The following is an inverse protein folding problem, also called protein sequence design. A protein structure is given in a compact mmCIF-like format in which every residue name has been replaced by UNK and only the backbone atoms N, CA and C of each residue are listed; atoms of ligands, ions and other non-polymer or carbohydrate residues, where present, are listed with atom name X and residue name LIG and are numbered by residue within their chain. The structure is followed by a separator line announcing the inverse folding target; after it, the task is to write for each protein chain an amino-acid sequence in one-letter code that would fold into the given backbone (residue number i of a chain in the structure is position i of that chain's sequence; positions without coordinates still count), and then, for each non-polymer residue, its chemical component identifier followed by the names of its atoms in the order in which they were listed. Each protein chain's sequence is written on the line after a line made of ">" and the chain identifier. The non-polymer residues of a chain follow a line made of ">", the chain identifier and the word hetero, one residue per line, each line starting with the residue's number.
data_IF_773116229258
#
_entry.id   IF_773116229258
#
_cell.length_a   1.000
_cell.length_b   1.000
_cell.length_c   1.000
_cell.angle_alpha   90.00
_cell.angle_beta   90.00
_cell.angle_gamma   90.00
#
_symmetry.space_group_name_H-M   'P 1'
#
loop_
_entity.id
_entity.type
_entity.pdbx_description
1 polymer ?
#
# COMPACT_ATOMS: atom_id res chain seq x y z
N UNK A 1 -5.04 -29.36 24.61
CA UNK A 1 -4.02 -28.25 25.37
C UNK A 1 -4.25 -27.14 23.70
N UNK A 2 -4.77 -26.33 23.88
CA UNK A 2 -4.93 -25.11 22.57
C UNK A 2 -3.58 -24.69 22.36
N UNK A 3 -3.28 -24.73 20.90
CA UNK A 3 -2.16 -24.00 20.46
C UNK A 3 -2.57 -22.39 20.47
N UNK A 4 -1.78 -21.55 20.53
CA UNK A 4 -1.06 -19.75 20.76
C UNK A 4 -2.62 -19.60 19.69
N UNK A 5 -3.41 -18.78 20.25
CA UNK A 5 -4.36 -18.44 19.67
C UNK A 5 -3.68 -17.26 18.82
N UNK A 6 -4.37 -17.47 17.09
CA UNK A 6 -4.07 -16.62 16.01
C UNK A 6 -4.55 -15.51 16.19
N UNK A 7 -4.08 -14.00 16.82
CA UNK A 7 -4.81 -13.04 16.84
C UNK A 7 -4.85 -12.69 15.47
N UNK A 8 -5.82 -11.69 14.88
CA UNK A 8 -5.39 -11.68 13.38
C UNK A 8 -4.49 -10.26 13.29
N UNK A 9 -3.72 -9.89 14.14
CA UNK A 9 -2.40 -8.88 13.95
C UNK A 9 -1.57 -9.88 13.95
N UNK A 10 -1.37 -11.07 14.53
CA UNK A 10 -0.27 -12.16 13.80
C UNK A 10 -0.22 -12.83 12.87
N UNK A 11 -1.38 -12.50 12.22
CA UNK A 11 -1.68 -12.99 11.24
C UNK A 11 -1.65 -12.07 9.86
N UNK A 12 -1.46 -11.00 10.15
CA UNK A 12 -0.94 -9.90 9.04
C UNK A 12 0.60 -9.96 8.87
N UNK A 13 1.45 -9.94 10.05
CA UNK A 13 2.75 -9.57 10.22
C UNK A 13 3.58 -10.67 9.77
N UNK A 14 2.93 -12.65 9.33
CA UNK A 14 3.60 -14.02 9.34
C UNK A 14 3.66 -13.96 8.15
N UNK A 15 3.87 -12.92 6.88
CA UNK A 15 4.34 -12.68 5.77
C UNK A 15 5.77 -12.41 5.76
N UNK A 16 6.23 -13.71 6.74
CA UNK A 16 7.79 -13.35 6.66
C UNK A 16 9.18 -12.90 6.13
N UNK A 17 9.39 -12.89 4.72
CA UNK A 17 10.28 -13.14 3.96
C UNK A 17 9.99 -11.70 3.47
N UNK A 18 9.34 -11.16 2.64
CA UNK A 18 9.08 -9.63 1.89
C UNK A 18 9.15 -8.32 2.77
N UNK A 19 8.08 -8.58 3.72
CA UNK A 19 8.52 -7.89 5.06
C UNK A 19 9.74 -7.33 5.54
N UNK A 20 10.36 -8.50 5.57
CA UNK A 20 11.61 -7.78 6.30
C UNK A 20 12.92 -6.91 5.54
N UNK A 21 12.61 -7.31 4.16
CA UNK A 21 13.73 -7.20 3.18
C UNK A 21 12.96 -5.26 2.75
N UNK A 22 11.67 -5.04 3.05
CA UNK A 22 10.96 -3.62 2.24
C UNK A 22 11.65 -2.82 3.96
N UNK A 23 10.93 -4.00 5.29
CA UNK A 23 11.27 -2.72 6.65
C UNK A 23 12.73 -2.22 6.56
N UNK A 24 13.94 -3.44 5.73
CA UNK A 24 15.51 -2.69 5.67
C UNK A 24 15.44 -1.81 4.94
N UNK A 25 14.90 -1.58 4.16
CA UNK A 25 15.37 -1.01 2.90
C UNK A 25 14.76 0.64 3.57
N UNK A 26 13.69 0.81 3.60
CA UNK A 26 12.73 1.56 4.19
C UNK A 26 13.49 2.27 5.34
N UNK A 27 14.54 1.63 6.42
CA UNK A 27 15.11 1.93 7.35
C UNK A 27 16.46 2.61 6.89
N UNK A 28 17.28 1.80 5.72
CA UNK A 28 18.66 2.70 5.08
C UNK A 28 18.35 3.60 4.82
N UNK A 29 17.07 3.51 3.77
CA UNK A 29 16.76 4.93 2.75
C UNK A 29 16.63 6.10 3.92
N UNK A 30 16.15 5.95 4.70
CA UNK A 30 15.39 7.08 6.16
C UNK A 30 16.80 7.62 6.55
N UNK A 31 17.77 6.63 7.06
CA UNK A 31 18.85 7.22 7.49
C UNK A 31 20.12 7.54 6.52
N UNK A 32 20.16 7.20 5.52
CA UNK A 32 20.73 7.91 4.50
C UNK A 32 19.82 9.74 4.25
N UNK A 33 18.72 9.53 4.32
CA UNK A 33 18.71 10.90 3.85
C UNK A 33 18.68 11.81 5.41
N UNK A 34 18.57 11.00 6.52
CA UNK A 34 19.03 12.08 7.72
C UNK A 34 20.32 12.43 8.00
N UNK A 35 21.31 11.41 7.29
CA UNK A 35 22.90 11.64 7.19
C UNK A 35 22.80 13.17 5.91
N UNK A 36 22.21 12.56 4.88
CA UNK A 36 22.62 13.59 3.85
C UNK A 36 22.23 15.32 3.82
N UNK A 37 20.84 15.39 5.19
CA UNK A 37 20.58 16.51 5.45
C UNK A 37 21.79 17.28 6.82
N UNK A 38 22.24 16.59 6.93
CA UNK A 38 23.33 16.94 8.55
C UNK A 38 22.81 16.37 9.73
N UNK A 39 22.00 16.07 9.54
CA UNK A 39 21.43 15.36 11.14
C UNK A 39 22.20 14.11 11.39
N UNK A 40 23.11 13.98 11.91
CA UNK A 40 23.89 12.70 12.15
C UNK A 40 23.24 11.94 13.67
N UNK A 41 22.76 13.05 14.34
CA UNK A 41 21.96 12.73 15.47
C UNK A 41 21.04 11.15 15.52
N UNK A 42 20.51 11.57 14.30
CA UNK A 42 19.16 10.68 14.27
C UNK A 42 19.74 8.71 14.42
N UNK A 43 18.87 7.63 15.16
CA UNK A 43 18.93 6.59 15.02
C UNK A 43 17.61 6.04 14.42
N UNK A 44 16.91 5.05 14.03
CA UNK A 44 15.77 4.40 13.89
C UNK A 44 16.15 2.84 13.89
N UNK A 45 14.91 2.65 14.71
CA UNK A 45 14.69 1.01 15.59
C UNK A 45 13.99 0.36 14.98
N UNK A 46 14.35 -0.34 14.29
CA UNK A 46 12.79 -1.22 13.56
C UNK A 46 11.29 -1.05 14.38
N UNK A 47 11.46 -1.56 15.53
CA UNK A 47 10.56 -1.44 16.42
C UNK A 47 9.63 -0.36 16.17
N UNK A 48 10.28 0.74 15.96
CA UNK A 48 9.65 2.09 15.92
C UNK A 48 9.19 2.57 14.77
N UNK A 49 9.83 1.91 13.74
CA UNK A 49 9.06 1.71 12.21
C UNK A 49 8.21 0.68 12.24
N UNK A 50 7.97 -0.12 12.74
CA UNK A 50 6.91 -0.77 12.91
C UNK A 50 5.75 -0.28 13.42
N UNK A 51 5.68 0.16 14.45
CA UNK A 51 4.85 0.91 15.10
C UNK A 51 4.23 2.58 14.02
N UNK A 52 5.41 2.74 13.62
CA UNK A 52 4.57 4.55 12.51
C UNK A 52 3.80 3.55 11.63
N UNK A 53 4.26 2.34 10.99
CA UNK A 53 3.64 1.82 9.95
C UNK A 53 2.09 1.62 10.61
N UNK A 54 1.98 0.57 11.35
CA UNK A 54 0.71 0.60 12.49
C UNK A 54 0.47 1.38 12.61
N UNK A 55 0.56 2.86 13.40
CA UNK A 55 -0.23 3.99 13.06
C UNK A 55 -0.76 4.14 12.06
N UNK A 56 0.32 4.12 10.68
CA UNK A 56 -0.48 4.64 9.53
C UNK A 56 -1.80 3.62 8.77
N UNK A 57 -1.53 2.50 8.79
CA UNK A 57 -2.76 1.41 8.70
C UNK A 57 -3.82 1.57 9.86
N UNK A 58 -3.79 1.69 11.26
CA UNK A 58 -4.89 2.51 11.53
C UNK A 58 -5.57 3.25 11.46
N UNK A 59 -4.33 4.35 10.69
CA UNK A 59 -5.27 4.97 10.47
C UNK A 59 -6.32 5.36 8.82
N UNK A 60 -5.58 4.48 8.02
CA UNK A 60 -6.74 4.02 7.09
C UNK A 60 -7.53 2.91 7.16
N UNK A 61 -7.69 2.12 8.18
CA UNK A 61 -8.95 1.17 9.25
C UNK A 61 -10.44 1.87 9.40
N UNK A 62 -10.11 2.95 9.68
CA UNK A 62 -10.70 3.92 10.21
C UNK A 62 -11.93 4.89 9.60
N UNK A 63 -12.97 4.69 8.99
CA UNK A 63 -13.93 5.34 8.51
C UNK A 63 -13.84 7.18 8.84
N UNK A 64 -13.63 7.59 9.91
CA UNK A 64 -13.75 9.05 10.39
C UNK A 64 -12.58 9.41 10.80
N UNK A 65 -12.56 11.01 10.79
CA UNK A 65 -11.97 11.89 10.45
C UNK A 65 -11.15 12.91 11.59
N UNK A 66 -10.47 12.72 12.60
CA UNK A 66 -9.81 14.11 12.98
C UNK A 66 -8.58 13.68 13.52
N UNK A 67 -7.26 14.33 13.63
CA UNK A 67 -6.13 13.48 14.22
C UNK A 67 -6.30 14.01 16.22
N UNK A 68 -7.14 14.37 16.58
CA UNK A 68 -7.46 14.98 17.86
C UNK A 68 -8.08 13.64 18.18
N UNK A 69 -9.06 12.81 17.78
CA UNK A 69 -9.87 11.69 18.03
C UNK A 69 -8.92 9.95 18.15
N UNK A 70 -7.90 10.27 17.35
CA UNK A 70 -6.72 9.37 17.66
C UNK A 70 -6.35 8.86 19.06
N UNK A 71 -6.35 9.78 20.27
CA UNK A 71 -6.28 9.54 21.68
C UNK A 71 -7.40 9.33 22.72
N UNK A 72 -8.35 9.17 21.98
CA UNK A 72 -9.72 9.17 22.72
C UNK A 72 -10.21 7.48 22.92
N UNK A 73 -9.84 7.37 24.45
CA UNK A 73 -10.40 6.06 24.40
C UNK A 73 -12.55 5.67 24.71
N UNK A 74 -13.07 6.48 24.14
CA UNK A 74 -14.55 6.36 23.26
C UNK A 74 -14.81 5.03 23.09
N UNK A 75 -16.27 4.18 23.42
CA UNK A 75 -16.26 2.84 22.52
C UNK A 75 -16.69 2.67 21.42
N UNK A 76 -17.10 3.85 20.60
CA UNK A 76 -17.55 3.85 19.43
C UNK A 76 -16.19 3.71 18.54
N UNK A 77 -15.22 3.99 18.55
CA UNK A 77 -13.69 3.45 17.84
C UNK A 77 -13.78 1.70 17.40
N UNK A 78 -14.62 1.02 17.50
CA UNK A 78 -14.79 -0.47 17.45
C UNK A 78 -14.48 -0.81 15.96
N UNK A 79 -13.19 -1.44 15.46
CA UNK A 79 -12.78 -1.82 14.05
C UNK A 79 -12.80 -3.66 13.77
N UNK A 80 -15.03 -3.54 13.74
CA UNK A 80 -15.31 -5.15 13.62
C UNK A 80 -15.13 -5.03 11.79
N UNK A 81 -14.73 -4.80 10.98
CA UNK A 81 -14.79 -5.46 9.48
C UNK A 81 -13.40 -5.40 8.70
N UNK A 82 -12.87 -6.74 8.92
CA UNK A 82 -11.82 -7.15 8.36
C UNK A 82 -12.42 -7.85 7.19
N UNK A 83 -11.69 -7.26 5.83
CA UNK A 83 -11.78 -8.65 5.18
C UNK A 83 -10.81 -9.58 4.94
N UNK A 84 -11.64 -10.96 6.17
CA UNK A 84 -10.50 -12.29 5.98
C UNK A 84 -10.79 -12.30 4.68
N UNK A 85 -9.63 -12.89 3.88
CA UNK A 85 -10.31 -13.03 2.52
C UNK A 85 -8.69 -13.27 1.50
N UNK A 86 -7.87 -13.18 2.39
CA UNK A 86 -6.21 -13.79 2.39
C UNK A 86 -6.57 -15.28 1.83
N UNK A 87 -5.84 -15.95 0.45
CA UNK A 87 -5.85 -16.45 -0.02
C UNK A 87 -7.22 -17.60 -0.31
N UNK A 88 -8.00 -16.91 -0.93
CA UNK A 88 -9.68 -17.26 -1.45
C UNK A 88 -9.49 -16.93 -3.27
N UNK A 89 -9.19 -17.60 -3.80
CA UNK A 89 -9.29 -17.98 -5.09
C UNK A 89 -10.92 -17.79 -5.62
N UNK A 90 -11.00 -16.60 -6.30
CA UNK A 90 -12.29 -15.92 -7.37
C UNK A 90 -12.47 -16.62 -8.52
N UNK A 91 -13.35 -17.50 -9.02
CA UNK A 91 -13.74 -17.67 -10.09
C UNK A 91 -13.69 -16.34 -11.48
N UNK A 92 -14.25 -15.29 -10.54
CA UNK A 92 -14.60 -13.97 -11.41
C UNK A 92 -13.26 -13.03 -10.68
N UNK A 93 -12.71 -12.23 -11.81
CA UNK A 93 -11.64 -11.23 -11.53
C UNK A 93 -11.99 -10.18 -12.90
N UNK A 94 -11.58 -9.06 -12.12
CA UNK A 94 -11.79 -7.83 -13.39
C UNK A 94 -10.57 -7.08 -12.93
N UNK A 95 -9.82 -6.22 -13.74
CA UNK A 95 -8.84 -5.72 -14.37
C UNK A 95 -9.42 -4.10 -13.98
N UNK A 96 -8.79 -3.24 -13.63
CA UNK A 96 -9.04 -1.85 -13.91
C UNK A 96 -8.16 -1.25 -13.79
N UNK A 97 -8.43 0.64 -13.94
CA UNK A 97 -6.91 1.34 -13.52
C UNK A 97 -8.00 2.42 -12.38
N UNK A 98 -7.08 2.73 -11.22
CA UNK A 98 -7.24 3.79 -10.22
C UNK A 98 -5.99 4.28 -10.16
N UNK A 99 -6.78 5.82 -9.61
CA UNK A 99 -5.31 6.67 -9.58
C UNK A 99 -5.41 7.00 -7.67
N UNK A 100 -4.51 6.95 -7.42
CA UNK A 100 -4.14 7.56 -5.96
C UNK A 100 -3.70 9.25 -5.69
N UNK A 101 -4.71 10.12 -5.51
CA UNK A 101 -4.50 11.39 -5.38
C UNK A 101 -3.30 12.09 -4.74
N UNK A 102 -2.45 12.31 -5.97
CA UNK A 102 -1.25 12.98 -5.55
C UNK A 102 -0.80 14.49 -6.36
N UNK A 103 -0.54 15.30 -5.54
CA UNK A 103 -0.42 16.70 -6.14
C UNK A 103 0.97 17.24 -6.10
N UNK A 104 1.56 16.88 -5.82
CA UNK A 104 3.40 17.27 -5.57
C UNK A 104 3.82 17.68 -7.14
N UNK A 105 4.81 17.73 -7.05
CA UNK A 105 5.67 18.03 -8.39
C UNK A 105 6.60 16.67 -8.43
N UNK A 106 5.65 15.72 -9.44
CA UNK A 106 6.45 14.86 -9.93
C UNK A 106 6.56 14.40 -11.51
N UNK A 107 7.12 14.00 -12.27
CA UNK A 107 7.12 13.94 -13.72
C UNK A 107 6.34 12.86 -13.80
N UNK A 108 6.19 12.00 -13.19
CA UNK A 108 5.54 10.38 -13.61
C UNK A 108 4.13 10.32 -13.25
N UNK A 109 3.53 11.55 -12.24
CA UNK A 109 1.73 11.65 -11.77
C UNK A 109 1.11 11.56 -13.32
N UNK A 110 -0.19 11.21 -13.49
CA UNK A 110 -0.63 11.43 -14.86
C UNK A 110 -2.01 12.28 -14.63
N UNK A 111 -2.53 12.84 -15.71
CA UNK A 111 -3.47 13.31 -15.37
C UNK A 111 -4.53 12.72 -16.25
N UNK A 112 -5.53 12.14 -15.43
CA UNK A 112 -6.88 11.82 -16.64
C UNK A 112 -8.55 12.89 -15.91
N UNK A 113 -8.96 12.66 -17.83
CA UNK A 113 -9.81 13.58 -17.57
C UNK A 113 -11.13 12.85 -17.44
N UNK A 114 -12.21 13.67 -16.53
CA UNK A 114 -13.63 12.38 -16.21
C UNK A 114 -13.33 11.21 -14.84
N UNK A 115 -12.06 11.76 -14.55
CA UNK A 115 -12.19 10.79 -12.92
C UNK A 115 -12.43 12.08 -12.10
N UNK A 116 -12.78 11.17 -10.99
CA UNK A 116 -12.96 12.34 -9.63
C UNK A 116 -11.29 12.53 -9.36
N UNK A 117 -10.81 11.56 -9.25
CA UNK A 117 -9.14 12.42 -9.30
C UNK A 117 -8.65 12.38 -10.14
N UNK A 118 -8.37 13.80 -10.64
CA UNK A 118 -7.71 14.13 -11.72
C UNK A 118 -6.10 13.85 -12.13
N UNK A 119 -5.63 14.46 -10.85
CA UNK A 119 -4.02 14.24 -10.55
C UNK A 119 -3.48 13.40 -9.77
N UNK A 120 -2.74 12.16 -9.94
CA UNK A 120 -2.12 11.42 -9.44
C UNK A 120 -1.34 10.21 -9.96
N UNK A 121 -0.75 8.80 -9.22
CA UNK A 121 -0.44 7.77 -9.45
C UNK A 121 -1.60 7.08 -9.99
N UNK A 122 -0.89 6.38 -11.35
CA UNK A 122 -2.01 5.62 -12.04
C UNK A 122 -1.94 4.22 -11.66
N UNK A 123 -2.00 2.99 -11.50
CA UNK A 123 -2.21 1.84 -10.72
C UNK A 123 -3.10 0.78 -11.79
N UNK A 124 -3.09 -0.26 -12.51
CA UNK A 124 -3.75 -1.29 -12.98
C UNK A 124 -3.63 -2.34 -11.55
N UNK A 125 -5.00 -2.66 -11.42
CA UNK A 125 -5.49 -3.70 -10.40
C UNK A 125 -6.08 -4.68 -10.79
N UNK A 126 -5.50 -6.41 -10.46
CA UNK A 126 -6.20 -7.44 -10.83
C UNK A 126 -6.60 -6.98 -9.52
N UNK A 127 -8.08 -7.55 -9.61
CA UNK A 127 -9.26 -7.85 -8.33
C UNK A 127 -10.51 -8.85 -8.66
N UNK A 128 -10.39 -9.37 -7.62
CA UNK A 128 -11.61 -10.50 -7.29
C UNK A 128 -12.75 -9.45 -7.25
N UNK A 129 -14.03 -10.09 -7.95
CA UNK A 129 -15.48 -9.77 -7.74
C UNK A 129 -15.68 -9.26 -6.05
N UNK A 130 -15.14 -9.86 -5.23
CA UNK A 130 -15.56 -9.40 -3.88
C UNK A 130 -14.64 -8.47 -3.41
N UNK A 131 -13.90 -7.69 -4.01
CA UNK A 131 -12.51 -6.72 -4.00
C UNK A 131 -11.35 -6.56 -3.31
N UNK A 132 -11.16 -8.08 -3.35
CA UNK A 132 -9.50 -8.55 -2.99
C UNK A 132 -8.62 -8.43 -3.93
N UNK A 133 -7.68 -7.31 -3.95
CA UNK A 133 -6.63 -7.07 -5.18
C UNK A 133 -5.88 -8.24 -4.69
N UNK A 134 -5.61 -9.43 -5.97
CA UNK A 134 -4.47 -10.29 -6.07
C UNK A 134 -3.25 -9.30 -7.13
N UNK A 135 -3.02 -8.70 -7.59
CA UNK A 135 -1.92 -7.89 -8.00
C UNK A 135 -2.62 -6.46 -8.31
N UNK A 136 -1.13 -5.71 -8.35
CA UNK A 136 -0.91 -4.13 -7.85
C UNK A 136 0.11 -3.72 -8.83
N UNK A 137 -0.26 -2.87 -10.34
CA UNK A 137 0.95 -2.40 -11.22
C UNK A 137 1.10 -0.77 -10.83
N UNK A 138 2.24 0.23 -10.69
CA UNK A 138 1.91 1.05 -11.02
C UNK A 138 2.25 1.46 -12.22
N UNK A 139 1.88 2.16 -13.00
CA UNK A 139 2.14 2.86 -14.32
C UNK A 139 3.62 3.56 -13.96
N UNK A 140 4.65 3.39 -14.61
CA UNK A 140 5.98 4.10 -15.00
C UNK A 140 5.88 4.85 -16.05
N UNK A 141 4.66 5.17 -16.82
CA UNK A 141 4.97 6.23 -17.53
C UNK A 141 5.19 5.59 -19.27
N UNK A 142 5.17 6.06 -20.16
CA UNK A 142 6.04 5.78 -21.53
C UNK A 142 7.12 5.42 -21.46
N UNK A 143 7.94 4.42 -22.29
CA UNK A 143 9.34 3.63 -22.49
C UNK A 143 9.41 4.22 -23.99
N UNK A 144 10.43 4.21 -24.00
CA UNK A 144 11.06 5.13 -25.10
C UNK A 144 11.11 3.60 -26.42
N UNK A 145 10.21 3.45 -26.90
CA UNK A 145 9.78 2.57 -28.39
C UNK A 145 11.14 1.36 -28.48
N UNK A 146 10.27 0.28 -27.96
CA UNK A 146 10.52 -1.21 -28.20
C UNK A 146 9.78 -1.95 -29.46
N UNK A 147 11.10 -2.27 -30.19
CA UNK A 147 10.74 -2.78 -31.96
C UNK A 147 8.91 -3.43 -31.71
N UNK A 148 8.69 -3.65 -30.92
CA UNK A 148 7.35 -4.96 -30.82
C UNK A 148 6.33 -3.67 -30.22
N UNK A 149 5.35 -3.42 -31.10
CA UNK A 149 3.99 -2.51 -30.98
C UNK A 149 3.13 -3.16 -30.57
N UNK A 150 3.46 -4.05 -29.33
CA UNK A 150 2.20 -4.76 -28.76
C UNK A 150 1.54 -3.39 -27.63
N UNK A 151 -0.17 -3.45 -28.12
CA UNK A 151 -0.80 -2.61 -27.45
C UNK A 151 -0.25 -2.98 -25.86
N UNK A 152 -0.53 -1.89 -24.80
CA UNK A 152 -0.12 -1.71 -23.50
C UNK A 152 -1.26 -2.75 -22.55
N UNK A 153 -2.90 -2.96 -23.02
CA UNK A 153 -3.78 -3.82 -22.70
C UNK A 153 -3.24 -5.49 -22.78
N UNK A 154 -2.17 -5.80 -24.13
CA UNK A 154 -2.65 -6.94 -24.44
C UNK A 154 -1.31 -7.89 -23.72
N UNK A 155 -0.17 -7.28 -23.13
CA UNK A 155 0.91 -8.11 -22.89
C UNK A 155 0.38 -8.31 -21.03
N UNK A 156 1.22 -10.04 -21.36
CA UNK A 156 0.81 -10.79 -20.22
C UNK A 156 1.51 -10.88 -19.01
N UNK A 157 2.67 -10.14 -18.79
CA UNK A 157 3.28 -9.58 -18.07
C UNK A 157 2.56 -8.73 -16.69
N UNK A 158 1.47 -8.26 -17.27
CA UNK A 158 0.51 -7.98 -16.77
C UNK A 158 -0.69 -8.48 -15.75
N UNK A 159 -1.01 -9.61 -16.11
CA UNK A 159 -1.45 -11.08 -15.70
C UNK A 159 -0.92 -12.01 -14.51
#
# INVERSE_FOLDING_TARGET
>A
MCGPSLTPGNHYFQTQSATADIMNLISEETLRYYTQNNNCTFSLSGMLLEVFLGIILFREYHSLLQEDLYWSNSEDCNPYRMPRQFGRFSESLSIDEEMIPYTGRHSEKMYMRGKPIKFGYKYCILASSHGYPFNLQVYEGKEEASEDKTPLGTELSWI
#
